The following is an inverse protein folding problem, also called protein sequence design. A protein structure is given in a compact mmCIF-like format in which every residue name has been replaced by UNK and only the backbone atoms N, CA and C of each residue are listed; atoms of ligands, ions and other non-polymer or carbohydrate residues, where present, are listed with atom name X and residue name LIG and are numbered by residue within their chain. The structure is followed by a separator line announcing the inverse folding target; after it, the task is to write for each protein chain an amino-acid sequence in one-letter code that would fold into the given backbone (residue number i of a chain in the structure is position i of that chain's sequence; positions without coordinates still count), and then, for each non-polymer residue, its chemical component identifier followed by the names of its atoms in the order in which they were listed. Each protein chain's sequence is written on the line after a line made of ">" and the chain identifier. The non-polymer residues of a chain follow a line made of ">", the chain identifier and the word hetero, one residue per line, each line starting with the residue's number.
data_IF_210114445141
#
_entry.id   IF_210114445141
#
_cell.length_a   1.000
_cell.length_b   1.000
_cell.length_c   1.000
_cell.angle_alpha   90.00
_cell.angle_beta   90.00
_cell.angle_gamma   90.00
#
_symmetry.space_group_name_H-M   'P 1'
#
loop_
_entity.id
_entity.type
_entity.pdbx_description
1 polymer ?
#
# COMPACT_ATOMS: atom_id res chain seq x y z
N UNK A 1 -8.35 13.12 41.25
CA UNK A 1 -7.86 14.05 40.75
C UNK A 1 -6.51 13.65 39.82
N UNK A 2 -7.24 12.84 38.59
CA UNK A 2 -7.80 13.48 37.44
C UNK A 2 -6.21 13.39 36.54
N UNK A 3 -6.11 13.22 35.31
CA UNK A 3 -5.09 12.49 34.53
C UNK A 3 -4.39 14.05 33.94
N UNK A 4 -3.09 13.55 34.13
CA UNK A 4 -1.93 14.53 33.57
C UNK A 4 -1.10 13.30 32.79
N UNK A 5 -1.76 12.84 32.13
CA UNK A 5 -0.84 12.14 31.41
C UNK A 5 -1.41 11.24 29.93
N UNK A 6 -2.09 11.66 29.15
CA UNK A 6 -2.81 10.95 28.11
C UNK A 6 -3.36 11.58 26.84
N UNK A 7 -2.79 13.58 26.72
CA UNK A 7 -3.26 14.36 25.60
C UNK A 7 -2.69 14.43 24.57
N UNK A 8 -0.89 14.11 25.24
CA UNK A 8 0.15 14.31 23.94
C UNK A 8 0.36 13.25 22.42
N UNK A 9 -0.64 12.62 22.85
CA UNK A 9 -0.80 10.99 22.03
C UNK A 9 -1.87 11.66 20.36
N UNK A 10 -2.89 11.79 20.82
CA UNK A 10 -3.60 12.33 19.73
C UNK A 10 -3.88 13.35 19.20
N UNK A 11 -3.34 14.44 18.95
CA UNK A 11 -3.21 15.05 18.25
C UNK A 11 -1.87 15.00 17.25
N UNK A 12 -0.85 14.72 17.69
CA UNK A 12 -0.22 14.48 17.25
C UNK A 12 -0.09 13.43 15.77
N UNK A 13 -0.50 12.66 16.16
CA UNK A 13 -1.21 11.28 15.13
C UNK A 13 -1.89 11.89 14.14
N UNK A 14 -2.80 12.82 14.80
CA UNK A 14 -4.46 13.55 13.44
C UNK A 14 -3.26 14.36 12.92
N UNK A 15 -2.32 15.15 13.53
CA UNK A 15 -1.51 16.09 12.05
C UNK A 15 -0.36 15.37 11.45
N UNK A 16 -0.21 14.45 11.70
CA UNK A 16 0.72 12.96 10.88
C UNK A 16 -0.20 12.68 10.03
N UNK A 17 -1.64 11.70 10.14
CA UNK A 17 -2.43 11.53 8.91
C UNK A 17 -2.88 12.66 8.40
N UNK A 18 -3.05 13.84 8.69
CA UNK A 18 -3.35 15.11 7.62
C UNK A 18 -1.84 15.60 6.65
N UNK A 19 -0.79 15.32 7.12
CA UNK A 19 0.44 15.88 6.65
C UNK A 19 0.82 15.16 5.17
N UNK A 20 0.34 13.67 4.93
CA UNK A 20 0.24 13.13 4.15
C UNK A 20 -0.29 13.50 2.53
N UNK A 21 -1.59 14.37 2.78
CA UNK A 21 -2.76 14.31 2.07
C UNK A 21 -2.83 15.38 1.43
N UNK A 22 -1.75 16.56 1.65
CA UNK A 22 -2.11 18.06 0.93
C UNK A 22 -0.58 18.82 0.02
N UNK A 23 -0.37 18.29 -0.55
CA UNK A 23 0.62 18.20 -0.94
C UNK A 23 1.22 17.79 -2.75
N UNK A 24 1.15 16.42 -2.81
CA UNK A 24 0.48 15.84 -3.94
C UNK A 24 -0.47 16.37 -5.34
N UNK A 25 -1.33 17.42 -4.96
CA UNK A 25 -1.89 18.03 -5.89
C UNK A 25 -1.30 19.00 -7.39
N UNK A 26 -0.65 18.42 -8.16
CA UNK A 26 -0.78 19.66 -9.25
C UNK A 26 -0.11 18.37 -10.56
N UNK A 27 -0.10 17.28 -10.65
CA UNK A 27 0.83 16.57 -11.39
C UNK A 27 1.03 15.09 -11.65
N UNK A 28 -0.34 14.46 -11.25
CA UNK A 28 -0.57 13.15 -11.74
C UNK A 28 -2.04 13.16 -12.27
N UNK A 29 -2.18 12.56 -13.20
CA UNK A 29 -3.82 11.45 -13.13
C UNK A 29 -3.85 10.47 -12.38
N UNK A 30 -4.76 11.19 -11.19
CA UNK A 30 -4.69 10.19 -10.10
C UNK A 30 -5.61 8.60 -10.66
N UNK A 31 -5.51 8.08 -11.13
CA UNK A 31 -5.89 7.09 -11.14
C UNK A 31 -6.40 6.76 -9.89
N UNK A 32 -7.76 6.17 -9.54
CA UNK A 32 -8.25 5.61 -8.38
C UNK A 32 -7.19 4.19 -8.21
N UNK A 33 -6.88 4.13 -6.81
CA UNK A 33 -6.73 2.69 -6.47
C UNK A 33 -7.17 1.35 -7.20
N UNK A 34 -7.17 0.39 -7.64
CA UNK A 34 -7.59 -0.69 -7.87
C UNK A 34 -7.87 -0.64 -9.72
N UNK A 35 -7.98 0.63 -9.87
CA UNK A 35 -8.29 1.00 -11.76
C UNK A 35 -7.44 -0.07 -12.46
N UNK A 36 -6.15 -0.39 -12.47
CA UNK A 36 -5.46 -1.11 -13.56
C UNK A 36 -5.70 -2.84 -12.71
N UNK A 37 -5.84 -3.11 -11.74
CA UNK A 37 -5.79 -4.24 -10.91
C UNK A 37 -7.54 -4.76 -11.85
N UNK A 38 -8.41 -3.48 -11.80
CA UNK A 38 -9.50 -3.54 -12.00
C UNK A 38 -10.05 -4.26 -13.43
N UNK A 39 -8.89 -4.04 -14.32
CA UNK A 39 -8.82 -3.97 -16.05
C UNK A 39 -8.41 -6.14 -16.07
N UNK A 40 -7.73 -6.65 -14.95
CA UNK A 40 -7.11 -7.71 -15.11
C UNK A 40 -7.47 -8.69 -14.06
N UNK A 41 -7.96 -8.53 -13.16
CA UNK A 41 -8.83 -9.37 -12.31
C UNK A 41 -10.29 -9.74 -12.31
N UNK A 42 -10.95 -11.11 -11.51
CA UNK A 42 -12.49 -10.34 -11.85
C UNK A 42 -13.00 -9.59 -10.88
N UNK A 43 -13.92 -8.50 -11.10
CA UNK A 43 -14.94 -7.81 -10.48
C UNK A 43 -15.00 -7.90 -9.00
N UNK A 44 -15.18 -9.71 -8.65
CA UNK A 44 -15.50 -9.92 -7.57
C UNK A 44 -14.25 -10.11 -6.27
N UNK A 45 -13.13 -10.35 -7.37
CA UNK A 45 -11.68 -10.15 -6.38
C UNK A 45 -11.11 -8.72 -5.88
N UNK A 46 -11.94 -8.17 -6.55
CA UNK A 46 -11.78 -6.33 -6.21
C UNK A 46 -12.39 -6.10 -5.78
N UNK A 47 -13.97 -6.69 -4.99
CA UNK A 47 -14.97 -6.43 -4.12
C UNK A 47 -14.48 -6.68 -3.03
N UNK A 48 -13.86 -7.97 -3.20
CA UNK A 48 -13.36 -8.69 -1.45
C UNK A 48 -12.18 -8.04 -0.93
N UNK A 49 -10.84 -7.66 -1.75
CA UNK A 49 -10.27 -6.30 -1.59
C UNK A 49 -10.22 -5.11 -0.85
N UNK A 50 -10.91 -4.78 -1.06
CA UNK A 50 -12.14 -3.35 -1.02
C UNK A 50 -12.78 -3.71 0.43
N UNK A 51 -13.56 -4.84 0.68
CA UNK A 51 -14.40 -5.02 1.64
C UNK A 51 -13.94 -5.24 2.95
N UNK A 52 -12.82 -6.35 2.63
CA UNK A 52 -11.75 -6.64 4.21
C UNK A 52 -10.96 -5.75 4.43
N UNK A 53 -10.80 -5.74 5.45
CA UNK A 53 -9.98 -4.71 6.66
C UNK A 53 -8.60 -4.80 6.26
N UNK A 54 -8.02 -6.45 6.39
CA UNK A 54 -7.29 -6.52 6.21
C UNK A 54 -6.30 -5.91 4.90
N UNK A 55 -6.86 -5.22 3.80
CA UNK A 55 -6.21 -4.85 2.72
C UNK A 55 -6.84 -3.31 3.02
N UNK A 56 -5.77 -2.99 2.68
CA UNK A 56 -5.90 -0.98 2.33
C UNK A 56 -4.64 0.14 1.35
N UNK A 57 -5.04 1.02 1.23
CA UNK A 57 -4.02 1.54 0.50
C UNK A 57 -2.93 0.98 0.00
N UNK A 58 -2.41 0.39 0.69
CA UNK A 58 -0.77 0.02 0.06
C UNK A 58 -1.14 -1.57 -0.82
N UNK A 59 -1.86 -2.39 0.20
CA UNK A 59 -2.24 -3.73 -0.90
C UNK A 59 -2.58 -3.31 -2.21
N UNK A 60 -3.75 -2.27 -2.16
CA UNK A 60 -4.50 -1.72 -3.17
C UNK A 60 -3.43 -0.81 -4.68
N UNK A 61 -2.19 -0.72 -4.18
CA UNK A 61 -1.33 -0.10 -5.45
C UNK A 61 -0.29 -0.84 -5.23
N UNK A 62 -0.23 -2.27 -4.93
CA UNK A 62 0.95 -3.46 -4.75
C UNK A 62 -0.01 -4.36 -5.95
N UNK A 63 -1.01 -4.24 -6.00
CA UNK A 63 -2.22 -4.85 -6.80
C UNK A 63 -2.14 -4.23 -8.31
N UNK A 64 -2.58 -2.82 -8.41
CA UNK A 64 -2.02 -2.07 -9.54
C UNK A 64 -1.10 -1.94 -10.10
N UNK A 65 0.23 -2.13 -9.00
CA UNK A 65 1.20 -2.52 -9.94
C UNK A 65 2.05 -3.57 -10.67
N UNK A 66 1.32 -4.69 -9.33
CA UNK A 66 1.69 -5.92 -10.63
C UNK A 66 0.67 -6.31 -11.56
N UNK A 67 -0.38 -5.96 -11.92
CA UNK A 67 -1.32 -5.76 -12.52
C UNK A 67 -0.53 -5.25 -14.25
N UNK A 68 -0.18 -3.81 -13.92
CA UNK A 68 0.96 -3.19 -14.45
C UNK A 68 1.84 -3.93 -15.10
N UNK A 69 3.16 -4.34 -14.03
CA UNK A 69 3.82 -4.96 -14.06
C UNK A 69 3.62 -6.95 -15.33
N UNK A 70 3.20 -7.74 -14.10
CA UNK A 70 2.66 -9.08 -14.51
C UNK A 70 1.50 -9.50 -14.92
N UNK A 71 0.47 -8.80 -15.64
CA UNK A 71 -0.91 -8.86 -15.97
C UNK A 71 -1.02 -10.48 -16.13
N UNK A 72 -0.30 -11.30 -16.78
CA UNK A 72 -0.41 -12.65 -16.83
C UNK A 72 -0.41 -13.80 -15.62
N UNK A 73 0.68 -13.27 -15.04
CA UNK A 73 0.83 -13.94 -13.68
C UNK A 73 -0.13 -13.48 -12.83
N UNK A 74 -0.16 -12.77 -12.41
CA UNK A 74 -1.54 -12.22 -11.91
C UNK A 74 -2.91 -13.06 -11.83
N UNK A 75 -3.37 -12.80 -13.20
CA UNK A 75 -4.16 -14.04 -13.63
C UNK A 75 -4.28 -15.20 -12.94
N UNK A 76 -3.12 -15.91 -13.57
CA UNK A 76 -2.54 -17.48 -13.24
C UNK A 76 -2.72 -17.48 -11.40
N UNK A 77 -2.19 -16.40 -10.41
CA UNK A 77 -3.00 -16.45 -9.09
C UNK A 77 -4.03 -16.15 -8.68
N UNK A 78 -4.90 -15.41 -9.33
CA UNK A 78 -6.33 -15.95 -9.36
C UNK A 78 -6.75 -16.59 -9.55
N UNK A 79 -6.81 -17.18 -10.37
CA UNK A 79 -6.92 -18.96 -11.15
C UNK A 79 -6.46 -20.35 -10.45
N UNK A 80 -5.31 -19.65 -9.27
CA UNK A 80 -4.76 -20.90 -8.57
C UNK A 80 -5.99 -20.97 -6.96
N UNK A 81 -6.57 -19.39 -6.96
CA UNK A 81 -7.45 -19.54 -6.17
C UNK A 81 -7.58 -18.08 -5.51
N UNK A 82 -8.52 -17.54 -4.68
CA UNK A 82 -8.66 -16.37 -4.18
C UNK A 82 -7.60 -16.29 -3.15
N UNK A 83 -8.06 -17.30 -2.45
CA UNK A 83 -7.01 -17.23 -0.85
C UNK A 83 -5.55 -17.50 -1.67
N UNK A 84 -5.04 -17.98 -2.51
CA UNK A 84 -4.13 -17.75 -2.97
C UNK A 84 -3.37 -16.35 -3.21
N UNK A 85 -4.26 -16.09 -4.13
CA UNK A 85 -4.27 -14.24 -4.11
C UNK A 85 -3.98 -13.36 -3.08
N UNK A 86 -5.27 -13.93 -2.43
CA UNK A 86 -5.50 -12.68 -0.77
C UNK A 86 -3.99 -13.00 0.06
N UNK A 87 -3.75 -14.18 -0.05
CA UNK A 87 -2.26 -14.97 0.81
C UNK A 87 -0.95 -14.05 0.53
N UNK A 88 -1.04 -13.61 -0.78
CA UNK A 88 0.02 -13.46 -1.62
C UNK A 88 0.43 -11.80 -1.01
N UNK A 89 -1.24 -11.27 -1.58
CA UNK A 89 -1.02 -9.68 -1.33
C UNK A 89 -0.99 -9.31 0.05
N UNK A 90 -1.16 -10.33 1.01
CA UNK A 90 -1.24 -9.74 2.26
C UNK A 90 0.10 -9.90 2.88
N UNK A 91 0.75 -10.72 2.20
CA UNK A 91 2.42 -11.17 2.38
C UNK A 91 3.27 -10.15 1.84
N UNK A 92 2.98 -9.86 0.76
CA UNK A 92 3.46 -8.26 0.16
C UNK A 92 2.97 -6.99 0.73
N UNK A 93 1.86 -6.53 1.34
CA UNK A 93 1.84 -5.73 1.85
C UNK A 93 2.07 -5.66 3.31
N UNK A 94 2.39 -6.51 3.99
CA UNK A 94 3.15 -6.42 5.44
C UNK A 94 4.87 -6.72 5.14
N UNK A 95 5.78 -6.67 4.16
CA UNK A 95 6.67 -6.56 4.10
C UNK A 95 6.87 -5.05 3.42
N UNK A 96 6.40 -4.64 2.57
CA UNK A 96 6.56 -2.92 2.21
C UNK A 96 5.87 -2.36 3.29
N UNK A 97 4.79 -2.67 4.04
CA UNK A 97 4.26 -1.85 5.02
C UNK A 97 5.41 -1.37 6.00
N UNK A 98 5.62 -2.77 6.78
CA UNK A 98 7.28 -2.90 7.45
C UNK A 98 8.22 -2.18 7.13
N UNK A 99 8.80 -1.81 6.05
CA UNK A 99 9.81 -1.22 5.70
C UNK A 99 9.13 0.11 5.55
N UNK A 100 8.73 0.69 5.17
CA UNK A 100 7.37 2.22 4.97
C UNK A 100 7.48 3.02 6.14
N UNK A 101 7.11 1.99 7.25
CA UNK A 101 6.91 2.62 8.45
C UNK A 101 8.67 2.32 9.55
N UNK A 102 9.40 1.83 8.58
CA UNK A 102 10.51 1.77 9.89
C UNK A 102 11.25 3.31 9.98
N UNK A 103 11.89 3.18 10.77
CA UNK A 103 12.80 4.58 11.55
C UNK A 103 13.63 5.07 10.05
N UNK A 104 14.61 4.29 9.52
CA UNK A 104 15.31 4.26 7.77
C UNK A 104 14.22 5.18 6.70
N UNK A 105 13.14 4.24 6.49
CA UNK A 105 12.31 4.40 5.52
C UNK A 105 11.71 6.20 5.80
N UNK A 106 11.15 6.02 7.67
CA UNK A 106 11.05 7.43 8.07
C UNK A 106 12.42 9.00 7.69
N UNK A 107 12.99 8.69 7.60
CA UNK A 107 14.40 9.20 7.64
C UNK A 107 13.97 9.88 6.35
N UNK A 108 14.41 8.67 5.10
CA UNK A 108 14.85 9.08 3.78
C UNK A 108 13.37 9.72 3.22
N UNK A 109 12.01 9.55 3.73
CA UNK A 109 11.14 10.19 3.01
C UNK A 109 11.18 11.64 3.59
N UNK A 110 11.52 11.92 5.36
CA UNK A 110 12.13 13.47 5.33
C UNK A 110 12.90 13.86 4.14
N UNK A 111 13.43 13.44 3.52
CA UNK A 111 14.89 13.95 3.06
C UNK A 111 14.21 13.64 1.63
N UNK A 112 12.99 13.28 1.40
CA UNK A 112 12.68 13.79 -0.13
C UNK A 112 11.88 12.53 -0.62
N UNK A 113 12.68 11.48 -0.37
CA UNK A 113 12.62 10.30 -0.89
C UNK A 113 11.24 9.48 -1.12
N UNK A 114 10.67 9.55 -2.66
CA UNK A 114 9.32 8.14 -2.94
C UNK A 114 9.65 7.32 -2.15
N UNK A 115 8.39 6.54 -1.96
CA UNK A 115 8.07 5.26 -1.00
C UNK A 115 8.88 3.92 -2.33
N UNK A 116 8.56 4.09 -3.57
CA UNK A 116 9.31 3.24 -4.25
C UNK A 116 10.38 2.99 -4.50
N UNK A 117 11.66 4.64 -4.31
CA UNK A 117 13.13 4.29 -4.14
C UNK A 117 13.31 4.02 -3.01
N UNK A 118 12.51 4.15 -1.90
CA UNK A 118 13.13 3.88 -0.38
C UNK A 118 12.65 2.32 -0.48
N UNK A 119 11.70 1.89 -1.74
CA UNK A 119 11.55 0.18 -1.40
C UNK A 119 12.34 -0.44 -2.40
N UNK A 120 13.22 0.61 -3.08
CA UNK A 120 14.23 -0.49 -4.23
C UNK A 120 15.88 -0.28 -3.44
N UNK A 121 15.58 0.91 -3.05
CA UNK A 121 16.55 0.88 -2.13
C UNK A 121 16.84 -0.03 -0.99
N UNK A 122 16.32 -0.38 0.00
CA UNK A 122 16.11 -1.17 0.54
C UNK A 122 15.71 -2.61 0.03
N UNK A 123 16.30 -2.64 -0.99
CA UNK A 123 16.02 -4.31 -1.55
C UNK A 123 14.61 -4.94 -1.64
N UNK A 124 13.41 -4.34 -1.02
CA UNK A 124 12.04 -5.35 -1.35
C UNK A 124 11.73 -5.37 -2.37
N UNK A 125 11.70 -6.38 -3.00
CA UNK A 125 10.88 -7.26 -4.13
C UNK A 125 9.85 -6.92 -4.12
N UNK A 126 9.75 -5.76 -5.19
CA UNK A 126 8.04 -5.38 -5.27
C UNK A 126 7.18 -6.12 -7.00
N UNK A 127 7.95 -7.15 -7.30
CA UNK A 127 7.54 -7.68 -8.31
C UNK A 127 6.70 -9.08 -8.01
N UNK A 128 6.18 -9.22 -8.53
CA UNK A 128 5.43 -10.86 -8.18
C UNK A 128 6.36 -11.89 -9.28
N UNK A 129 6.87 -12.11 -8.10
CA UNK A 129 7.67 -13.33 -8.50
C UNK A 129 6.86 -14.86 -8.35
#
# INVERSE_FOLDING_TARGET
>A
MVAFMNDFSAQTIKRFLICVDTEASMFTNAVPPLSIAGGVLMPATISTVRGLPAFHLCAWRILDRWALESPAQLRSLESEGEVALLGRLFEQQQLEHSMLTSESALEQRRSGMAEHEILVLNEIPTQLG
#
